data_IF_352755280004
#
_entry.id   IF_352755280004
#
_cell.length_a   1.000
_cell.length_b   1.000
_cell.length_c   1.000
_cell.angle_alpha   90.00
_cell.angle_beta   90.00
_cell.angle_gamma   90.00
#
_symmetry.space_group_name_H-M   'P 1'
#
loop_
_entity.id
_entity.type
_entity.pdbx_description
1 polymer ?
#
# COMPACT_ATOMS: atom_id res chain seq x y z
N UNK A 1 -37.39 53.87 5.81
CA UNK A 1 -38.11 52.60 6.49
C UNK A 1 -38.25 51.92 5.26
N UNK A 2 -37.00 50.30 5.61
CA UNK A 2 -37.75 49.45 4.85
C UNK A 2 -38.48 48.33 3.62
N UNK A 3 -38.00 47.80 2.94
CA UNK A 3 -36.58 47.30 2.81
C UNK A 3 -36.53 46.59 1.14
N UNK A 4 -35.71 46.65 0.71
CA UNK A 4 -35.39 45.88 -0.59
C UNK A 4 -35.66 44.45 -0.21
N UNK A 5 -36.89 43.98 -0.95
CA UNK A 5 -36.39 41.98 -0.76
C UNK A 5 -35.71 41.23 -1.78
N UNK A 6 -34.49 41.21 -1.75
CA UNK A 6 -33.62 40.41 -2.13
C UNK A 6 -33.77 39.16 -2.17
N UNK A 7 -34.30 38.34 -3.27
CA UNK A 7 -35.13 36.78 -3.46
C UNK A 7 -33.73 36.42 -3.89
N UNK A 8 -33.02 35.72 -2.73
CA UNK A 8 -31.85 35.11 -3.15
C UNK A 8 -32.39 33.45 -3.53
N UNK A 9 -32.17 33.14 -4.87
CA UNK A 9 -32.38 31.97 -5.56
C UNK A 9 -31.01 31.13 -5.43
N UNK A 10 -31.19 30.34 -4.20
CA UNK A 10 -30.07 29.48 -3.84
C UNK A 10 -30.27 27.97 -4.83
N UNK A 11 -29.14 28.11 -6.37
CA UNK A 11 -29.17 27.27 -7.26
C UNK A 11 -27.99 26.14 -5.79
N UNK A 12 -28.78 25.59 -5.50
CA UNK A 12 -28.46 23.93 -4.84
C UNK A 12 -28.03 23.62 -5.96
N UNK A 13 -26.31 23.29 -7.02
CA UNK A 13 -25.96 22.48 -7.84
C UNK A 13 -25.41 21.26 -6.66
N UNK A 14 -26.15 20.19 -6.53
CA UNK A 14 -25.93 19.31 -6.00
C UNK A 14 -24.59 18.04 -6.84
N UNK A 15 -23.94 18.50 -6.48
CA UNK A 15 -22.57 18.04 -7.76
C UNK A 15 -22.83 16.40 -7.29
N UNK A 16 -23.06 15.65 -7.93
CA UNK A 16 -23.25 13.97 -7.92
C UNK A 16 -21.52 14.10 -8.24
N UNK A 17 -20.98 13.83 -7.31
CA UNK A 17 -19.70 13.78 -7.12
C UNK A 17 -19.72 11.94 -8.10
N UNK A 18 -18.90 11.44 -8.82
CA UNK A 18 -19.20 10.52 -9.57
C UNK A 18 -19.25 9.24 -8.76
N UNK A 19 -20.28 8.78 -8.78
CA UNK A 19 -20.61 7.12 -7.99
C UNK A 19 -20.20 6.00 -9.15
N UNK A 20 -18.58 6.05 -9.62
CA UNK A 20 -18.51 5.45 -10.78
C UNK A 20 -16.75 5.26 -10.86
N UNK A 21 -15.92 6.09 -9.40
CA UNK A 21 -14.87 5.04 -9.09
C UNK A 21 -14.87 3.40 -8.94
N UNK A 22 -14.93 2.50 -9.28
CA UNK A 22 -14.72 1.09 -9.02
C UNK A 22 -13.13 1.23 -7.96
N UNK A 23 -13.40 1.01 -6.48
CA UNK A 23 -12.65 0.83 -5.46
C UNK A 23 -11.01 0.16 -5.81
N UNK A 24 -10.15 0.60 -5.24
CA UNK A 24 -8.92 0.03 -5.72
C UNK A 24 -9.03 -1.36 -4.99
N UNK A 25 -8.68 -2.73 -5.69
CA UNK A 25 -8.62 -4.04 -5.61
C UNK A 25 -7.71 -4.25 -4.46
N UNK A 26 -7.69 -4.21 -2.95
CA UNK A 26 -6.46 -4.51 -2.41
C UNK A 26 -6.49 -6.03 -2.34
N UNK A 27 -7.24 -7.26 -2.08
CA UNK A 27 -6.83 -8.16 -1.96
C UNK A 27 -6.39 -9.06 -3.34
N UNK A 28 -6.57 -8.00 -4.64
CA UNK A 28 -5.70 -8.22 -5.64
C UNK A 28 -4.15 -8.09 -5.71
N UNK A 29 -3.90 -6.80 -4.87
CA UNK A 29 -2.83 -6.51 -4.70
C UNK A 29 -2.35 -7.46 -3.62
N UNK A 30 -2.62 -7.76 -2.84
CA UNK A 30 -1.60 -8.31 -2.05
C UNK A 30 -1.96 -10.12 -2.56
N UNK A 31 -2.63 -10.03 -3.33
CA UNK A 31 -2.35 -11.30 -4.19
C UNK A 31 -1.23 -11.85 -4.80
N UNK A 32 -1.18 -10.11 -5.57
CA UNK A 32 0.01 -10.28 -6.40
C UNK A 32 1.36 -10.44 -5.51
N UNK A 33 1.33 -9.36 -4.50
CA UNK A 33 2.50 -9.36 -3.76
C UNK A 33 2.83 -10.76 -3.24
N UNK A 34 1.82 -11.92 -2.81
CA UNK A 34 2.02 -13.07 -2.63
C UNK A 34 3.07 -14.06 -3.64
N UNK A 35 2.58 -13.81 -4.80
CA UNK A 35 2.83 -14.11 -6.06
C UNK A 35 4.02 -14.89 -6.44
N UNK A 36 4.42 -15.67 -7.04
CA UNK A 36 5.81 -16.39 -7.67
C UNK A 36 5.47 -15.92 -9.71
N UNK A 37 4.70 -14.97 -9.99
CA UNK A 37 4.69 -14.94 -11.19
C UNK A 37 5.06 -13.55 -11.26
N UNK A 38 5.87 -12.79 -12.60
CA UNK A 38 6.26 -11.91 -13.20
C UNK A 38 4.70 -11.37 -13.92
N UNK A 39 4.51 -12.33 -14.72
CA UNK A 39 2.94 -11.82 -15.50
C UNK A 39 2.44 -10.80 -14.21
N UNK A 40 1.58 -11.68 -13.33
CA UNK A 40 0.42 -11.48 -12.11
C UNK A 40 1.32 -10.17 -11.58
N UNK A 41 2.59 -10.06 -11.17
CA UNK A 41 2.63 -8.53 -10.93
C UNK A 41 2.64 -7.17 -12.02
N UNK A 42 3.19 -7.79 -13.47
CA UNK A 42 2.95 -6.92 -14.00
C UNK A 42 1.80 -6.15 -14.26
N UNK A 43 1.05 -6.84 -14.26
CA UNK A 43 -0.28 -7.03 -14.43
C UNK A 43 -1.34 -6.01 -13.37
N UNK A 44 -0.64 -6.36 -12.15
CA UNK A 44 -1.24 -5.49 -10.74
C UNK A 44 -0.54 -3.80 -11.02
N UNK A 45 0.89 -3.88 -11.44
CA UNK A 45 2.02 -2.69 -11.45
C UNK A 45 0.96 -2.06 -12.59
N UNK A 46 0.09 -2.43 -13.69
CA UNK A 46 -0.59 -1.68 -14.67
C UNK A 46 -1.69 -1.49 -14.18
N UNK A 47 -2.75 -1.95 -13.47
CA UNK A 47 -3.86 -2.02 -12.42
C UNK A 47 -3.75 -0.60 -11.89
N UNK A 48 -2.41 -0.63 -10.85
CA UNK A 48 -2.09 0.59 -9.90
C UNK A 48 -1.85 1.80 -10.78
N UNK A 49 -1.41 1.82 -11.64
CA UNK A 49 -0.89 2.82 -12.61
C UNK A 49 -2.32 3.37 -13.25
N UNK A 50 -3.51 2.30 -13.47
CA UNK A 50 -4.34 2.62 -13.94
C UNK A 50 -5.70 2.84 -13.14
N UNK A 51 -5.36 2.76 -12.15
CA UNK A 51 -5.90 3.45 -10.76
C UNK A 51 -6.56 4.76 -10.85
N UNK A 52 -7.75 4.84 -10.05
CA UNK A 52 -7.97 6.24 -9.05
C UNK A 52 -7.23 6.82 -7.90
N UNK A 53 -6.17 5.71 -7.41
CA UNK A 53 -5.88 5.41 -5.96
C UNK A 53 -4.74 6.98 -5.90
N UNK A 54 -5.11 7.66 -5.38
CA UNK A 54 -4.72 8.66 -4.08
C UNK A 54 -2.60 8.27 -4.21
N UNK A 55 -2.46 7.27 -3.64
CA UNK A 55 -1.04 6.90 -3.47
C UNK A 55 -0.73 5.82 -4.09
N UNK A 56 -0.76 5.72 -5.20
CA UNK A 56 -0.33 5.00 -6.14
C UNK A 56 1.14 4.51 -6.44
N UNK A 57 2.49 5.18 -5.41
CA UNK A 57 3.80 4.90 -5.30
C UNK A 57 3.39 3.99 -4.03
N UNK A 58 3.32 4.23 -3.00
CA UNK A 58 2.80 2.63 -2.10
C UNK A 58 2.95 1.57 -3.01
N UNK A 59 1.74 1.32 -3.50
CA UNK A 59 1.57 0.12 -4.08
C UNK A 59 2.55 -0.17 -5.12
N UNK A 60 2.73 0.73 -6.23
CA UNK A 60 3.80 0.34 -7.33
C UNK A 60 5.38 -0.23 -6.63
N UNK A 61 5.72 0.79 -6.03
CA UNK A 61 7.18 0.72 -5.12
C UNK A 61 7.41 -0.63 -4.38
N UNK A 62 5.78 -1.25 -3.79
CA UNK A 62 5.84 -2.38 -3.70
C UNK A 62 6.02 -3.58 -4.67
N UNK A 63 5.14 -3.54 -5.63
CA UNK A 63 5.22 -4.61 -6.55
C UNK A 63 6.79 -4.72 -7.30
N UNK A 64 7.38 -3.32 -7.24
CA UNK A 64 8.56 -3.14 -7.93
C UNK A 64 9.77 -4.15 -7.46
N UNK A 65 9.27 -4.06 -6.02
CA UNK A 65 10.42 -4.47 -4.74
C UNK A 65 10.36 -5.77 -4.99
N UNK A 66 8.88 -6.22 -5.15
CA UNK A 66 8.20 -8.05 -4.88
C UNK A 66 9.33 -8.01 -6.43
N UNK A 67 9.01 -7.84 -7.51
CA UNK A 67 9.48 -8.28 -8.90
C UNK A 67 10.93 -8.16 -8.78
N UNK A 68 11.27 -7.65 -8.12
CA UNK A 68 13.28 -7.81 -8.17
C UNK A 68 13.33 -8.88 -8.03
N UNK A 69 12.90 -9.56 -6.70
CA UNK A 69 12.83 -10.82 -6.09
C UNK A 69 13.02 -11.76 -7.10
N UNK A 70 12.26 -11.74 -8.26
CA UNK A 70 11.72 -12.81 -9.39
C UNK A 70 12.75 -12.84 -10.56
N UNK A 71 12.56 -12.04 -11.11
CA UNK A 71 13.80 -11.32 -12.52
C UNK A 71 14.96 -12.02 -12.52
N UNK A 72 15.75 -12.04 -13.42
CA UNK A 72 17.24 -12.22 -13.37
C UNK A 72 18.01 -11.26 -13.72
N UNK A 73 19.38 -11.16 -13.67
CA UNK A 73 20.24 -10.25 -13.92
C UNK A 73 20.27 -9.52 -12.71
N UNK A 74 21.26 -9.19 -12.03
CA UNK A 74 21.90 -8.34 -10.87
C UNK A 74 21.47 -7.10 -11.08
N UNK A 75 21.60 -6.06 -12.18
CA UNK A 75 21.35 -4.94 -12.64
C UNK A 75 19.68 -4.89 -12.64
N UNK A 76 18.70 -5.59 -13.11
CA UNK A 76 17.27 -5.61 -13.45
C UNK A 76 16.93 -5.74 -12.15
N UNK A 77 17.23 -6.36 -10.67
CA UNK A 77 16.98 -6.40 -9.88
C UNK A 77 17.32 -5.76 -8.98
N UNK A 78 18.41 -4.53 -8.82
CA UNK A 78 19.37 -3.67 -8.20
C UNK A 78 18.48 -2.60 -9.05
N UNK A 79 17.91 -2.05 -10.12
CA UNK A 79 16.98 -1.08 -10.74
C UNK A 79 16.26 -1.61 -10.00
N UNK A 80 14.83 -2.41 -10.06
CA UNK A 80 13.48 -2.20 -9.82
C UNK A 80 13.68 -2.29 -8.07
N UNK A 81 14.48 -2.90 -7.65
CA UNK A 81 14.31 -2.95 -6.00
C UNK A 81 14.66 -1.57 -5.48
N UNK A 82 15.60 -0.80 -6.16
CA UNK A 82 15.98 1.12 -6.08
C UNK A 82 14.86 2.09 -6.34
N UNK A 83 14.26 1.60 -7.34
CA UNK A 83 12.94 2.66 -7.86
C UNK A 83 11.88 2.28 -7.05
N UNK A 84 11.49 0.97 -6.52
CA UNK A 84 10.33 0.33 -6.11
C UNK A 84 10.65 1.39 -4.47
N UNK A 85 11.96 0.81 -3.74
CA UNK A 85 12.34 1.79 -2.41
C UNK A 85 11.85 3.09 -2.69
N UNK A 86 12.51 4.03 -3.30
CA UNK A 86 12.07 5.20 -3.80
C UNK A 86 10.81 5.65 -3.79
N UNK A 87 9.60 4.86 -4.56
CA UNK A 87 8.55 4.63 -4.02
C UNK A 87 7.74 4.73 -3.08
N UNK A 88 8.42 3.55 -2.24
CA UNK A 88 7.27 3.18 -0.84
C UNK A 88 7.77 4.17 0.51
N UNK A 89 8.92 4.43 0.36
CA UNK A 89 9.65 5.16 1.26
C UNK A 89 9.21 6.55 1.26
N UNK A 90 9.02 7.12 0.26
CA UNK A 90 8.31 8.27 -0.42
C UNK A 90 7.22 8.60 0.56
N UNK A 91 6.04 7.66 -0.23
CA UNK A 91 5.20 6.99 0.17
C UNK A 91 5.09 7.08 2.06
N UNK A 92 5.86 6.94 2.44
CA UNK A 92 6.12 6.69 4.23
C UNK A 92 6.29 7.84 4.53
N UNK A 93 7.03 8.55 4.05
CA UNK A 93 7.57 9.96 4.47
C UNK A 93 6.51 10.50 4.68
N UNK A 94 5.70 10.85 3.46
CA UNK A 94 5.04 11.72 2.88
C UNK A 94 3.62 11.41 4.22
N UNK A 95 3.17 9.90 4.51
CA UNK A 95 2.46 9.96 5.21
C UNK A 95 2.38 8.48 6.56
N UNK A 96 3.67 8.97 7.64
CA UNK A 96 4.16 8.59 8.24
C UNK A 96 3.43 7.62 9.31
N UNK A 97 1.83 7.93 9.43
CA UNK A 97 0.92 7.34 9.97
C UNK A 97 -0.16 6.18 9.51
N UNK A 98 0.23 5.95 8.04
CA UNK A 98 -0.37 5.11 7.13
C UNK A 98 -0.15 3.54 7.72
N UNK A 99 -0.69 2.88 8.89
CA UNK A 99 0.19 1.42 8.91
C UNK A 99 -0.11 0.65 7.81
N UNK A 100 -0.88 0.57 6.97
CA UNK A 100 -0.67 -0.05 5.61
C UNK A 100 0.41 0.01 4.64
N UNK A 101 1.26 0.65 4.65
CA UNK A 101 2.65 1.24 3.92
C UNK A 101 3.49 0.58 4.95
N UNK A 102 3.61 0.79 6.30
CA UNK A 102 4.49 0.17 7.40
C UNK A 102 4.09 -1.52 7.12
N UNK A 103 3.07 -1.83 6.99
CA UNK A 103 2.47 -3.38 6.56
C UNK A 103 3.38 -3.93 5.53
N UNK A 104 3.33 -3.31 3.84
CA UNK A 104 3.70 -3.10 2.38
C UNK A 104 5.55 -2.98 2.98
N UNK A 105 6.09 -2.31 3.60
CA UNK A 105 7.20 -2.24 3.99
C UNK A 105 7.83 -3.41 4.70
N UNK A 106 6.99 -3.80 5.49
CA UNK A 106 7.46 -5.13 6.70
C UNK A 106 7.52 -6.45 5.46
N UNK A 107 6.34 -6.27 5.13
CA UNK A 107 6.53 -7.60 4.14
C UNK A 107 7.74 -7.85 2.99
N UNK A 108 8.40 -6.38 2.43
CA UNK A 108 9.15 -6.77 1.52
C UNK A 108 10.25 -7.24 2.25
N UNK A 109 10.77 -6.43 3.66
CA UNK A 109 12.20 -6.22 4.03
C UNK A 109 12.19 -8.02 4.81
N UNK A 110 11.09 -8.56 5.45
CA UNK A 110 11.59 -9.94 5.71
C UNK A 110 11.96 -10.89 4.26
N UNK A 111 11.66 -10.18 3.57
CA UNK A 111 12.23 -11.53 1.93
C UNK A 111 13.61 -10.79 1.41
N UNK A 112 14.12 -8.89 1.44
CA UNK A 112 15.12 -8.96 1.19
C UNK A 112 16.55 -9.05 1.50
N UNK A 113 17.20 -9.58 0.16
CA UNK A 113 18.76 -9.78 0.92
C UNK A 113 19.69 -8.93 1.80
N UNK A 114 20.30 -9.11 2.92
CA UNK A 114 21.16 -8.35 3.63
C UNK A 114 21.90 -7.68 2.69
N UNK A 115 22.55 -7.69 1.85
CA UNK A 115 23.05 -6.64 1.00
C UNK A 115 22.58 -5.49 0.47
N UNK A 116 21.14 -5.24 0.53
CA UNK A 116 20.30 -3.98 0.06
C UNK A 116 20.21 -3.53 1.12
N UNK A 117 20.11 -4.12 2.56
CA UNK A 117 19.98 -3.28 4.18
C UNK A 117 18.78 -2.32 3.58
N UNK A 118 17.78 -3.24 3.97
CA UNK A 118 16.29 -2.91 3.96
C UNK A 118 15.50 -4.19 5.03
N UNK A 119 16.00 -3.93 5.71
CA UNK A 119 15.66 -5.11 7.28
C UNK A 119 16.12 -4.44 8.24
N UNK A 120 16.29 -2.94 8.50
CA UNK A 120 16.20 -2.22 9.81
C UNK A 120 15.42 -1.57 10.07
N UNK A 121 14.17 -1.69 9.92
CA UNK A 121 12.94 -1.25 10.31
C UNK A 121 11.79 -2.63 10.91
N UNK A 122 12.06 -3.76 10.96
CA UNK A 122 11.53 -4.54 10.82
C UNK A 122 10.36 -4.58 12.11
N UNK A 123 11.26 -4.37 13.45
CA UNK A 123 11.02 -4.65 14.75
C UNK A 123 9.67 -3.49 14.69
N UNK A 124 10.63 -2.07 14.43
CA UNK A 124 9.48 -0.87 14.10
C UNK A 124 8.29 -0.60 13.63
N UNK A 125 8.21 -1.49 12.54
CA UNK A 125 7.28 -1.89 11.88
C UNK A 125 6.27 -3.00 12.06
N UNK A 126 6.91 -3.94 12.80
CA UNK A 126 6.16 -4.33 13.21
C UNK A 126 5.08 -3.85 14.41
N UNK A 127 5.84 -3.49 15.32
CA UNK A 127 5.20 -2.96 16.82
C UNK A 127 3.84 -1.66 16.21
N UNK A 128 4.22 -1.21 15.18
CA UNK A 128 3.45 -0.27 14.53
C UNK A 128 2.21 -0.65 14.23
N UNK A 129 2.48 -1.62 13.40
CA UNK A 129 1.35 -2.48 12.61
C UNK A 129 0.47 -3.08 13.65
N UNK A 130 1.04 -3.80 14.78
CA UNK A 130 0.16 -4.31 16.00
C UNK A 130 -0.34 -3.58 16.68
N UNK A 131 0.21 -2.12 17.09
CA UNK A 131 -0.05 -0.75 18.24
C UNK A 131 -1.51 -0.47 17.39
N UNK A 132 -1.35 -0.36 16.07
CA UNK A 132 -2.58 0.09 15.45
C UNK A 132 -3.99 -0.99 14.87
N UNK A 133 -3.04 -2.39 14.54
CA UNK A 133 -4.03 -3.10 14.31
C UNK A 133 -6.07 -2.75 14.08
N UNK A 134 -6.49 -2.52 15.66
CA UNK A 134 -7.81 -2.56 15.79
C UNK A 134 -8.36 -1.54 14.93
N UNK A 135 -7.74 -0.40 14.51
CA UNK A 135 -7.95 0.40 13.85
C UNK A 135 -7.94 0.66 12.04
N UNK A 136 -7.74 -0.46 11.56
CA UNK A 136 -7.62 -0.96 9.86
C UNK A 136 -8.92 -1.39 9.87
N UNK A 137 -9.39 -1.37 8.33
CA UNK A 137 -10.48 -1.98 7.71
C UNK A 137 -10.50 -3.37 8.14
N UNK A 138 -11.63 -4.08 8.05
CA UNK A 138 -11.64 -5.78 8.73
C UNK A 138 -11.23 -6.03 7.24
N UNK A 139 -10.93 -5.67 6.35
CA UNK A 139 -10.57 -6.28 5.09
C UNK A 139 -8.49 -6.26 4.95
N UNK A 140 -8.56 -5.03 5.94
CA UNK A 140 -6.85 -4.98 5.90
C UNK A 140 -6.47 -5.86 6.99
N UNK A 141 -7.21 -6.18 8.00
CA UNK A 141 -7.01 -6.71 9.31
C UNK A 141 -6.91 -8.31 8.80
N UNK A 142 -7.71 -8.85 7.91
CA UNK A 142 -7.70 -10.17 7.42
C UNK A 142 -6.46 -10.33 7.07
N UNK A 143 -5.77 -9.46 5.82
CA UNK A 143 -4.53 -9.61 5.28
C UNK A 143 -3.40 -9.70 6.13
N UNK A 144 -3.36 -8.93 7.03
CA UNK A 144 -2.57 -9.22 8.30
C UNK A 144 -2.26 -10.33 9.15
N UNK A 145 -3.62 -10.58 9.26
CA UNK A 145 -3.46 -11.89 10.00
C UNK A 145 -3.41 -13.34 9.47
N UNK A 146 -3.86 -12.98 7.65
CA UNK A 146 -3.34 -14.26 6.92
C UNK A 146 -1.74 -14.37 6.69
N UNK A 147 -0.63 -13.10 6.76
CA UNK A 147 0.18 -13.13 6.51
C UNK A 147 1.11 -13.22 8.02
N UNK A 148 0.93 -13.03 8.85
CA UNK A 148 1.52 -13.04 10.36
C UNK A 148 1.50 -14.50 10.34
N UNK A 149 0.67 -15.49 10.07
CA UNK A 149 0.56 -16.94 9.97
C UNK A 149 2.21 -17.52 9.72
N UNK A 150 2.70 -16.52 8.48
CA UNK A 150 4.37 -16.83 7.67
C UNK A 150 5.19 -16.12 8.07
N UNK A 151 4.43 -14.82 8.93
CA UNK A 151 5.65 -14.07 9.23
C UNK A 151 7.08 -14.22 10.26
N UNK A 152 7.79 -13.96 9.83
CA UNK A 152 9.16 -14.25 10.88
C UNK A 152 8.80 -13.38 11.93
N UNK A 153 8.87 -11.79 11.77
CA UNK A 153 8.57 -11.00 12.50
C UNK A 153 7.29 -10.42 13.26
N UNK A 154 6.45 -10.25 12.57
CA UNK A 154 4.96 -10.18 12.89
C UNK A 154 4.06 -11.38 13.49
N UNK A 155 3.87 -11.74 14.43
CA UNK A 155 3.21 -12.80 15.57
C UNK A 155 1.35 -12.17 15.11
N UNK A 156 0.63 -13.55 15.16
CA UNK A 156 -0.55 -13.05 14.99
C UNK A 156 -1.08 -13.45 16.71
N UNK A 157 -0.57 -13.35 17.89
CA UNK A 157 -0.65 -13.50 18.90
C UNK A 157 -0.75 -12.11 19.77
N UNK A 158 -0.26 -11.17 18.86
CA UNK A 158 -0.16 -9.72 18.91
C UNK A 158 -0.74 -8.71 18.37
N UNK A 159 -1.04 -9.36 17.56
CA UNK A 159 -2.64 -9.08 16.83
C UNK A 159 -4.00 -9.19 17.58
N UNK A 160 -4.36 -7.78 18.25
CA UNK A 160 -5.28 -8.04 19.51
C UNK A 160 -6.63 -6.82 19.09
#
# INVERSE_FOLDING_TARGET
MKAVLFSLLFITVFSQKDRNRKDFDKQAFYNAVRSESVKTIDEQITAVQSSGLKDKDAFEGTLLMKKAGLVTGAKNKLNLFKDGRIKLEAAIKNDNSNTEYRFMRLIIQEHAPKIVKYRDELTADAAFIEKNFRNLSPELQHIIIDYSKQSTTLKTTNLQ
#
